data_IF_214819972710
#
_entry.id   IF_214819972710
#
_cell.length_a   1.000
_cell.length_b   1.000
_cell.length_c   1.000
_cell.angle_alpha   90.00
_cell.angle_beta   90.00
_cell.angle_gamma   90.00
#
_symmetry.space_group_name_H-M   'P 1'
#
loop_
_entity.id
_entity.type
_entity.pdbx_description
1 polymer ?
#
# COMPACT_ATOMS: atom_id res chain seq x y z
N UNK A 1 47.72 -32.98 -10.84
CA UNK A 1 46.24 -32.69 -10.12
C UNK A 1 45.79 -33.56 -10.87
N UNK A 2 44.85 -34.71 -10.17
CA UNK A 2 44.39 -35.70 -11.01
C UNK A 2 42.93 -34.96 -11.31
N UNK A 3 42.46 -35.84 -12.77
CA UNK A 3 41.42 -35.62 -13.76
C UNK A 3 39.88 -35.30 -13.23
N UNK A 4 39.59 -36.36 -12.09
CA UNK A 4 38.97 -36.54 -10.57
C UNK A 4 38.64 -35.25 -9.80
N UNK A 5 39.56 -34.41 -9.29
CA UNK A 5 39.62 -33.22 -8.81
C UNK A 5 38.88 -32.29 -9.46
N UNK A 6 39.59 -32.20 -10.60
CA UNK A 6 38.89 -30.78 -11.42
C UNK A 6 37.38 -31.68 -11.73
N UNK A 7 37.03 -32.62 -12.30
CA UNK A 7 35.71 -32.84 -12.26
C UNK A 7 34.88 -32.78 -10.81
N UNK A 8 35.36 -32.92 -9.88
CA UNK A 8 34.80 -32.82 -8.54
C UNK A 8 34.17 -31.43 -8.02
N UNK A 9 35.29 -30.21 -8.32
CA UNK A 9 35.44 -29.13 -8.12
C UNK A 9 34.70 -28.35 -9.27
N UNK A 10 34.26 -28.79 -10.20
CA UNK A 10 33.48 -28.36 -11.51
C UNK A 10 32.07 -28.67 -11.01
N UNK A 11 31.81 -29.68 -10.87
CA UNK A 11 30.41 -30.30 -10.23
C UNK A 11 30.12 -29.37 -9.22
N UNK A 12 30.69 -29.07 -8.16
CA UNK A 12 30.56 -28.07 -6.88
C UNK A 12 30.31 -26.75 -7.25
N UNK A 13 31.43 -26.34 -8.04
CA UNK A 13 30.76 -24.86 -8.69
C UNK A 13 29.53 -24.45 -9.59
N UNK A 14 28.95 -26.13 -10.49
CA UNK A 14 28.01 -25.31 -10.99
C UNK A 14 27.07 -26.01 -10.23
N UNK A 15 26.64 -26.42 -9.22
CA UNK A 15 25.54 -26.97 -7.70
C UNK A 15 25.97 -25.48 -7.08
N UNK A 16 26.69 -24.61 -7.26
CA UNK A 16 27.03 -23.29 -6.56
C UNK A 16 26.12 -22.58 -7.37
N UNK A 17 26.11 -22.06 -8.34
CA UNK A 17 25.51 -21.09 -9.45
C UNK A 17 24.14 -21.73 -9.54
N UNK A 18 23.22 -22.72 -9.75
CA UNK A 18 21.93 -23.48 -9.38
C UNK A 18 21.31 -22.57 -8.11
N UNK A 19 21.89 -22.63 -6.87
CA UNK A 19 21.44 -21.84 -5.65
C UNK A 19 21.10 -20.37 -5.94
N UNK A 20 22.07 -19.49 -6.93
CA UNK A 20 21.23 -18.34 -6.95
C UNK A 20 19.90 -18.31 -7.15
N UNK A 21 18.61 -17.98 -6.24
CA UNK A 21 17.36 -18.11 -6.40
C UNK A 21 17.78 -16.40 -6.74
N UNK A 22 17.88 -15.88 -7.24
CA UNK A 22 17.08 -14.81 -7.66
C UNK A 22 15.70 -14.26 -7.30
N UNK A 23 15.55 -14.07 -6.14
CA UNK A 23 14.37 -13.37 -5.63
C UNK A 23 14.12 -12.49 -6.60
N UNK A 24 13.42 -12.37 -7.17
CA UNK A 24 13.22 -11.46 -8.72
C UNK A 24 11.90 -10.81 -7.16
N UNK A 25 12.20 -9.87 -6.73
CA UNK A 25 11.44 -8.72 -6.63
C UNK A 25 10.43 -8.58 -7.25
N UNK A 26 8.82 -9.27 -7.03
CA UNK A 26 8.17 -9.05 -8.12
C UNK A 26 7.88 -7.44 -7.88
N UNK A 27 8.06 -6.39 -9.23
CA UNK A 27 7.58 -5.29 -8.52
C UNK A 27 6.17 -5.12 -8.57
N UNK A 28 5.86 -4.30 -7.48
CA UNK A 28 4.40 -4.25 -7.09
C UNK A 28 3.73 -3.16 -8.52
N UNK A 29 2.69 -3.75 -9.22
CA UNK A 29 2.65 -2.85 -9.91
C UNK A 29 1.18 -1.94 -9.47
N UNK A 30 1.62 -0.99 -9.03
CA UNK A 30 0.95 -0.50 -8.35
C UNK A 30 0.07 1.11 -9.46
N UNK A 31 -0.99 0.94 -9.61
CA UNK A 31 -1.91 2.37 -10.03
C UNK A 31 -1.34 3.70 -10.11
N UNK A 32 -1.75 4.65 -11.46
CA UNK A 32 -1.42 5.84 -10.99
C UNK A 32 -2.77 6.39 -10.11
N UNK A 33 -2.41 7.27 -9.54
CA UNK A 33 -3.73 8.47 -9.27
C UNK A 33 -4.34 8.65 -10.09
N UNK A 34 -6.26 8.88 -9.92
CA UNK A 34 -6.63 9.85 -10.65
C UNK A 34 -6.67 11.43 -10.72
N UNK A 35 -7.69 11.91 -11.39
CA UNK A 35 -7.69 13.59 -10.88
C UNK A 35 -8.15 13.80 -9.80
N UNK A 36 -9.21 13.07 -9.19
CA UNK A 36 -9.49 13.14 -7.99
C UNK A 36 -8.42 12.78 -6.74
N UNK A 37 -7.42 13.04 -6.76
CA UNK A 37 -5.72 12.56 -5.73
C UNK A 37 -6.74 12.38 -4.24
N UNK A 38 -7.73 12.36 -3.60
CA UNK A 38 -8.11 12.06 -2.38
C UNK A 38 -9.10 10.98 -2.67
N UNK A 39 -9.49 10.79 -3.52
CA UNK A 39 -10.10 9.32 -4.20
C UNK A 39 -10.58 8.90 -5.19
N UNK A 40 -9.83 7.35 -4.66
CA UNK A 40 -9.65 6.64 -6.07
C UNK A 40 -9.94 5.01 -6.03
N UNK A 41 -11.56 5.41 -6.58
CA UNK A 41 -12.21 4.13 -6.34
C UNK A 41 -12.12 3.22 -7.74
N UNK A 42 -10.96 2.41 -7.61
CA UNK A 42 -10.33 1.15 -8.88
C UNK A 42 -11.15 0.31 -8.71
N UNK A 43 -11.88 -0.45 -7.79
CA UNK A 43 -13.12 -1.10 -6.37
C UNK A 43 -14.54 -0.98 -7.73
N UNK A 44 -14.70 -0.07 -7.82
CA UNK A 44 -16.10 1.05 -8.06
C UNK A 44 -17.35 0.38 -7.29
N UNK A 45 -16.59 0.05 -6.12
CA UNK A 45 -17.60 0.41 -4.60
C UNK A 45 -17.90 1.38 -4.00
N UNK A 46 -17.45 2.73 -4.63
CA UNK A 46 -18.37 3.53 -3.60
C UNK A 46 -19.20 4.47 -4.70
N UNK A 47 -20.38 5.00 -3.92
CA UNK A 47 -21.24 5.95 -4.35
C UNK A 47 -20.58 7.28 -4.83
N UNK A 48 -20.76 7.78 -5.90
CA UNK A 48 -20.68 9.32 -6.25
C UNK A 48 -21.13 9.92 -5.22
N UNK A 49 -21.89 10.20 -4.49
CA UNK A 49 -22.48 11.23 -3.36
C UNK A 49 -20.84 10.72 -2.39
N UNK A 50 -20.68 9.62 -2.05
CA UNK A 50 -19.75 9.36 -0.83
C UNK A 50 -18.25 10.20 -1.48
N UNK A 51 -18.03 9.95 -2.84
CA UNK A 51 -16.82 9.75 -3.55
C UNK A 51 -16.62 11.31 -3.54
N UNK A 52 -17.64 12.42 -4.29
CA UNK A 52 -17.71 13.78 -3.86
C UNK A 52 -17.39 14.15 -2.63
N UNK A 53 -18.26 13.27 -1.15
CA UNK A 53 -17.83 13.98 -0.45
C UNK A 53 -16.09 13.65 0.31
N UNK A 54 -15.72 12.62 0.58
CA UNK A 54 -14.33 12.10 0.24
C UNK A 54 -13.81 13.39 -0.28
N UNK A 55 -13.71 13.70 -1.40
CA UNK A 55 -13.32 14.23 -2.30
C UNK A 55 -12.81 15.67 -1.92
N UNK A 56 -14.39 16.64 -1.29
CA UNK A 56 -14.50 18.02 -1.00
C UNK A 56 -13.24 17.79 0.51
N UNK A 57 -13.66 16.96 1.22
CA UNK A 57 -12.93 16.85 2.73
C UNK A 57 -11.82 16.40 2.41
N UNK A 58 -11.09 15.79 2.14
CA UNK A 58 -9.77 15.89 1.57
C UNK A 58 -9.24 16.98 1.19
N UNK A 59 -9.34 18.06 0.08
CA UNK A 59 -9.32 19.28 -0.61
C UNK A 59 -9.18 19.78 0.97
N UNK A 60 -10.70 20.14 1.60
CA UNK A 60 -10.72 20.94 2.81
C UNK A 60 -9.15 20.95 3.83
N UNK A 61 -9.03 19.53 4.14
CA UNK A 61 -7.84 19.28 5.26
C UNK A 61 -6.51 19.59 4.85
N UNK A 62 -6.43 19.29 3.38
CA UNK A 62 -5.58 19.59 2.66
C UNK A 62 -5.17 21.16 2.32
N UNK A 63 -6.20 22.16 2.79
CA UNK A 63 -6.31 23.40 2.23
C UNK A 63 -5.31 24.13 3.68
N UNK A 64 -3.92 24.74 3.44
CA UNK A 64 -3.57 25.76 4.13
C UNK A 64 -2.13 24.35 5.30
N UNK A 65 -1.91 23.50 4.29
CA UNK A 65 -0.82 22.64 5.00
C UNK A 65 -1.14 22.04 5.58
N UNK A 66 -2.38 21.38 6.08
CA UNK A 66 -3.11 20.54 6.54
C UNK A 66 -2.59 18.90 6.08
N UNK A 67 -3.40 17.78 6.49
CA UNK A 67 -3.31 16.17 6.55
C UNK A 67 -3.86 16.28 4.86
N UNK A 68 -3.06 15.10 4.16
CA UNK A 68 -3.69 14.85 2.90
C UNK A 68 -4.14 13.09 3.16
N UNK A 69 -5.54 13.59 3.33
CA UNK A 69 -6.18 11.89 3.17
C UNK A 69 -6.31 11.30 2.06
N UNK A 70 -5.85 10.48 1.22
CA UNK A 70 -6.61 9.75 0.33
C UNK A 70 -6.93 8.48 1.13
N UNK A 71 -8.17 8.02 0.04
CA UNK A 71 -8.69 6.93 -0.12
C UNK A 71 -8.18 6.08 -1.42
N UNK A 72 -7.98 5.10 -1.41
CA UNK A 72 -7.85 3.86 -2.57
C UNK A 72 -8.79 2.52 -2.20
N UNK A 73 -9.70 2.11 -3.40
CA UNK A 73 -9.62 0.83 -3.34
C UNK A 73 -9.06 0.09 -4.51
N UNK A 74 -9.33 -1.29 -4.24
CA UNK A 74 -8.74 -2.14 -5.18
C UNK A 74 -9.58 -3.76 -5.50
N UNK A 75 -9.81 -4.12 -6.20
CA UNK A 75 -10.55 -5.26 -6.36
C UNK A 75 -9.20 -6.29 -5.94
N UNK A 76 -7.98 -6.49 -6.28
CA UNK A 76 -7.44 -7.43 -6.34
C UNK A 76 -5.72 -6.17 -6.01
N UNK A 77 -5.39 -6.88 -4.82
CA UNK A 77 -3.11 -6.40 -5.01
C UNK A 77 -2.51 -7.96 -5.57
N UNK A 78 -3.05 -8.64 -6.48
CA UNK A 78 -2.16 -9.67 -7.13
C UNK A 78 -0.69 -10.25 -6.32
N UNK A 79 -1.65 -10.65 -4.75
CA UNK A 79 -1.02 -11.18 -3.97
C UNK A 79 0.30 -10.79 -3.61
N UNK A 80 0.42 -9.10 -3.48
CA UNK A 80 0.97 -8.53 -2.90
C UNK A 80 0.92 -8.59 -1.66
N UNK A 81 1.78 -8.26 -0.32
CA UNK A 81 1.91 -7.77 0.74
C UNK A 81 1.07 -6.78 0.90
N UNK A 82 -0.07 -6.82 1.90
CA UNK A 82 -0.68 -5.04 2.03
C UNK A 82 0.16 -4.02 2.51
N UNK A 83 0.88 -4.53 3.39
CA UNK A 83 1.86 -3.36 3.79
C UNK A 83 3.02 -2.55 2.89
N UNK A 84 3.86 -3.49 2.24
CA UNK A 84 4.35 -3.49 0.86
C UNK A 84 3.69 -2.40 -0.04
N UNK A 85 2.25 -3.08 -0.66
CA UNK A 85 1.44 -2.44 -1.60
C UNK A 85 1.13 -0.85 -0.75
N UNK A 86 0.29 -0.90 0.24
CA UNK A 86 0.13 0.58 1.12
C UNK A 86 1.45 1.76 1.16
N UNK A 87 2.41 1.46 1.42
CA UNK A 87 3.47 1.98 1.69
C UNK A 87 4.44 2.69 0.19
N UNK A 88 4.58 1.52 -0.73
CA UNK A 88 5.34 1.59 -2.08
C UNK A 88 3.92 3.12 -2.67
N UNK A 89 2.28 2.58 -2.20
CA UNK A 89 1.15 3.11 -3.30
C UNK A 89 1.80 4.62 -2.15
N UNK A 90 1.66 4.86 -1.18
CA UNK A 90 1.83 6.50 -0.51
C UNK A 90 3.36 6.89 -0.96
N UNK A 91 4.21 6.01 -1.05
CA UNK A 91 5.36 6.90 -1.51
C UNK A 91 5.38 7.84 -3.40
N UNK A 92 4.72 6.38 -4.40
CA UNK A 92 4.32 6.62 -5.61
C UNK A 92 4.04 7.76 -5.35
N UNK A 93 2.97 7.67 -4.87
CA UNK A 93 1.70 9.39 -5.22
C UNK A 93 1.85 10.48 -4.62
N UNK A 94 3.31 10.39 -3.74
CA UNK A 94 3.50 11.44 -2.56
C UNK A 94 2.80 11.90 -2.01
N UNK A 95 2.07 10.96 -1.17
CA UNK A 95 0.62 11.28 -0.32
C UNK A 95 1.38 12.08 0.81
N UNK A 96 1.38 13.31 1.34
CA UNK A 96 1.85 13.79 2.28
C UNK A 96 2.81 14.79 1.86
N UNK A 97 2.51 16.27 2.52
CA UNK A 97 3.72 17.72 2.47
C UNK A 97 5.27 16.44 2.74
N UNK A 98 6.45 16.79 2.03
CA UNK A 98 8.07 15.78 2.48
C UNK A 98 8.46 16.61 3.73
N UNK A 99 7.74 17.75 4.18
CA UNK A 99 8.38 18.43 5.58
C UNK A 99 7.62 18.46 6.54
N UNK A 100 6.53 17.91 6.40
CA UNK A 100 5.65 17.65 7.75
C UNK A 100 5.44 16.45 7.99
N UNK A 101 5.30 15.77 7.00
CA UNK A 101 5.42 14.14 6.96
C UNK A 101 3.85 13.37 6.87
N UNK A 102 3.20 13.88 6.64
CA UNK A 102 1.69 14.33 6.86
C UNK A 102 0.67 13.61 6.28
N UNK A 103 0.90 12.61 5.34
CA UNK A 103 0.33 11.70 4.59
C UNK A 103 -0.23 10.94 5.19
N UNK A 104 -2.37 9.93 5.01
CA UNK A 104 -2.79 9.42 5.09
C UNK A 104 -3.13 8.37 3.88
N UNK A 105 -3.12 7.27 4.04
CA UNK A 105 -3.40 6.95 2.55
C UNK A 105 -4.57 5.50 3.16
N UNK A 106 -5.62 5.47 3.02
CA UNK A 106 -7.13 4.30 3.34
C UNK A 106 -6.74 3.44 2.28
N UNK A 107 -6.30 2.53 2.09
CA UNK A 107 -6.32 1.53 1.19
C UNK A 107 -7.54 0.32 1.71
N UNK A 108 -8.63 0.24 0.46
CA UNK A 108 -9.75 -1.42 0.50
C UNK A 108 -9.02 -2.08 -0.45
N UNK A 109 -8.86 -3.76 0.06
CA UNK A 109 -8.95 -4.45 -1.04
C UNK A 109 -10.06 -5.66 -1.04
N UNK A 110 -10.36 -5.75 -2.13
CA UNK A 110 -12.31 -6.13 -2.07
C UNK A 110 -11.78 -7.67 -2.17
N UNK A 111 -10.80 -8.66 -2.41
CA UNK A 111 -10.68 -9.37 -3.02
C UNK A 111 -10.31 -10.76 -1.40
N UNK A 112 -9.97 -9.78 -0.63
CA UNK A 112 -9.50 -10.52 0.37
C UNK A 112 -10.34 -9.36 1.27
N UNK A 113 -11.06 -8.83 1.31
CA UNK A 113 -11.25 -7.91 2.41
C UNK A 113 -10.84 -7.35 3.73
N UNK A 114 -9.54 -7.11 2.59
CA UNK A 114 -8.52 -6.17 4.03
C UNK A 114 -8.76 -4.52 3.98
N UNK A 115 -8.40 -3.83 4.69
CA UNK A 115 -7.62 -2.49 5.04
C UNK A 115 -6.95 -2.58 5.70
N UNK A 116 -6.24 -1.07 5.10
CA UNK A 116 -5.43 -0.70 5.96
C UNK A 116 -5.18 0.70 5.92
N UNK A 117 -4.68 1.59 6.97
CA UNK A 117 -4.28 2.75 7.08
C UNK A 117 -2.90 3.03 6.99
N UNK A 118 -2.13 3.69 6.29
CA UNK A 118 -0.67 3.96 5.96
C UNK A 118 -1.03 5.65 6.25
N UNK A 119 0.15 5.38 7.56
CA UNK A 119 0.12 7.00 8.69
C UNK A 119 1.24 7.64 8.26
N UNK A 120 2.02 9.08 7.69
CA UNK A 120 2.70 9.28 8.01
C UNK A 120 3.08 10.01 9.18
N UNK A 121 4.74 9.76 9.06
CA UNK A 121 5.68 9.91 10.40
C UNK A 121 4.86 11.27 11.50
N UNK A 122 4.65 12.45 10.82
CA UNK A 122 4.30 14.14 10.76
C UNK A 122 3.11 13.41 11.84
N UNK A 123 1.97 12.67 11.59
CA UNK A 123 0.85 12.28 12.46
C UNK A 123 0.47 10.96 12.97
N UNK A 124 1.77 10.43 13.70
CA UNK A 124 1.64 9.33 14.75
C UNK A 124 1.20 9.59 15.74
N UNK A 125 1.37 11.33 16.49
CA UNK A 125 1.02 11.07 18.04
C UNK A 125 -0.49 11.50 18.07
N UNK A 126 -1.13 11.87 16.63
CA UNK A 126 -2.66 11.59 16.50
C UNK A 126 -3.16 10.72 16.35
N UNK A 127 -2.87 9.71 15.13
CA UNK A 127 -3.31 8.76 14.60
C UNK A 127 -1.79 7.70 15.02
N UNK A 128 -1.88 7.35 16.09
CA UNK A 128 -1.27 5.74 16.30
C UNK A 128 -2.13 4.55 16.04
N UNK A 129 -1.42 3.55 15.88
CA UNK A 129 -1.92 2.28 15.56
C UNK A 129 -3.03 1.63 16.27
N UNK A 130 -3.12 2.39 17.34
CA UNK A 130 -4.28 2.04 18.53
C UNK A 130 -5.64 3.00 17.98
N UNK A 131 -5.41 3.47 17.51
CA UNK A 131 -6.93 4.65 16.64
C UNK A 131 -6.90 4.20 15.61
N UNK A 132 -6.40 3.57 14.74
CA UNK A 132 -5.97 3.22 13.14
C UNK A 132 -6.83 1.96 13.56
N UNK A 133 -6.48 0.80 14.30
CA UNK A 133 -6.96 -0.23 14.41
C UNK A 133 -8.31 -0.19 15.02
N UNK A 134 -9.03 0.59 15.87
CA UNK A 134 -10.08 1.20 15.97
C UNK A 134 -11.20 1.49 15.27
N UNK A 135 -10.56 2.52 14.22
CA UNK A 135 -11.15 2.88 12.84
C UNK A 135 -11.65 1.63 12.22
N UNK A 136 -10.71 1.33 11.70
CA UNK A 136 -10.65 -0.40 10.84
C UNK A 136 -11.86 -1.42 11.45
N UNK A 137 -11.62 -1.44 12.89
CA UNK A 137 -12.57 -2.73 13.04
C UNK A 137 -14.05 -1.85 13.28
N UNK A 138 -14.10 -0.59 13.53
CA UNK A 138 -15.26 -0.28 13.33
C UNK A 138 -16.17 -0.08 11.67
N UNK A 139 -15.11 -0.36 10.94
CA UNK A 139 -15.77 0.25 9.11
C UNK A 139 -16.02 -1.25 8.96
N UNK A 140 -14.80 -2.03 9.11
CA UNK A 140 -15.22 -4.14 9.31
C UNK A 140 -16.95 -4.04 9.65
N UNK A 141 -16.87 -3.59 11.12
CA UNK A 141 -18.49 -4.43 12.01
C UNK A 141 -19.38 -3.62 11.34
N UNK A 142 -19.49 -2.34 10.27
CA UNK A 142 -20.18 -1.86 9.83
C UNK A 142 -20.69 -2.38 8.42
N UNK A 143 -19.43 -3.29 7.98
CA UNK A 143 -19.84 -4.03 6.65
C UNK A 143 -19.75 -5.01 6.63
N UNK A 144 -20.10 -5.34 7.74
CA UNK A 144 -20.15 -6.87 7.78
C UNK A 144 -21.93 -7.26 8.47
N UNK A 145 -22.62 -5.89 8.77
CA UNK A 145 -23.72 -6.16 9.40
C UNK A 145 -24.62 -5.61 8.36
N UNK A 146 -24.26 -5.22 6.58
CA UNK A 146 -24.95 -4.83 5.69
C UNK A 146 -25.03 -6.15 4.51
#
# INVERSE_FOLDING_TARGET
MSRGKIRFAALISAMFVLFINICAFAKVDIPNHTDRFFINDYANVIDSETEDYIFEKGKAYNANGGPQVVVLTMESIDGNDLEDFSIETARKWGIGDKDADNGVLILLVMDSRDIRIEVGYGLEGVLNDGKCGRFIRNATDSLSAG
#
